data_IF_177537397289
#
_entry.id   IF_177537397289
#
_cell.length_a   1.000
_cell.length_b   1.000
_cell.length_c   1.000
_cell.angle_alpha   90.00
_cell.angle_beta   90.00
_cell.angle_gamma   90.00
#
_symmetry.space_group_name_H-M   'P 1'
#
loop_
_entity.id
_entity.type
_entity.pdbx_description
1 polymer ?
#
# COMPACT_ATOMS: atom_id res chain seq x y z
N UNK A 1 -12.65 6.04 5.69
CA UNK A 1 -12.61 6.15 4.10
C UNK A 1 -10.97 7.54 4.25
N UNK A 2 -11.14 8.19 4.88
CA UNK A 2 -9.68 9.21 5.02
C UNK A 2 -8.34 8.16 5.39
N UNK A 3 -8.56 7.39 5.90
CA UNK A 3 -6.77 6.58 5.51
C UNK A 3 -6.84 5.79 4.33
N UNK A 4 -7.49 4.93 4.11
CA UNK A 4 -7.69 4.52 2.46
C UNK A 4 -7.44 5.48 1.61
N UNK A 5 -7.79 6.93 1.58
CA UNK A 5 -7.66 7.72 0.77
C UNK A 5 -6.56 8.13 0.61
N UNK A 6 -5.54 8.37 1.84
CA UNK A 6 -4.03 8.78 2.11
C UNK A 6 -3.31 7.63 1.85
N UNK A 7 -3.42 6.77 2.12
CA UNK A 7 -2.82 5.21 1.50
C UNK A 7 -2.45 5.00 -0.09
N UNK A 8 -4.01 5.34 -0.13
CA UNK A 8 -3.99 5.16 -1.97
C UNK A 8 -2.76 6.56 -2.68
N UNK A 9 -3.22 7.81 -2.19
CA UNK A 9 -2.37 9.04 -2.41
C UNK A 9 -0.59 8.81 -2.40
N UNK A 10 -0.15 7.99 -1.05
CA UNK A 10 1.39 8.28 -0.81
C UNK A 10 1.73 6.43 -1.84
N UNK A 11 0.93 5.65 -1.61
CA UNK A 11 1.20 4.91 -2.66
C UNK A 11 1.10 5.05 -4.06
N UNK A 12 0.65 5.86 -4.85
CA UNK A 12 0.47 6.57 -6.17
C UNK A 12 1.54 7.38 -6.30
N UNK A 13 2.45 8.80 -4.86
CA UNK A 13 3.30 9.14 -5.57
C UNK A 13 4.61 8.16 -5.22
N UNK A 14 4.73 7.08 -4.43
CA UNK A 14 5.91 6.42 -4.59
C UNK A 14 5.71 5.00 -5.83
N UNK A 15 4.59 4.84 -6.48
CA UNK A 15 4.55 4.49 -7.60
C UNK A 15 5.33 5.25 -8.91
N UNK A 16 4.84 6.60 -8.81
CA UNK A 16 5.68 7.66 -9.75
C UNK A 16 7.13 7.49 -9.26
N UNK A 17 7.37 8.02 -7.68
CA UNK A 17 9.19 7.93 -8.08
C UNK A 17 9.56 6.52 -7.98
N UNK A 18 9.30 5.38 -8.00
CA UNK A 18 9.81 4.18 -8.61
C UNK A 18 9.96 3.32 -10.09
N UNK A 19 8.63 3.89 -10.51
CA UNK A 19 8.85 3.69 -12.13
C UNK A 19 9.65 4.60 -12.51
N UNK A 20 9.51 6.07 -12.11
CA UNK A 20 10.81 7.01 -12.92
C UNK A 20 12.53 6.84 -12.50
N UNK A 21 12.58 5.62 -11.63
CA UNK A 21 13.53 5.64 -11.56
C UNK A 21 14.34 6.57 -10.22
N UNK A 22 13.89 7.96 -9.69
CA UNK A 22 14.00 8.61 -8.38
C UNK A 22 14.46 7.73 -7.64
N UNK A 23 13.79 6.94 -7.30
CA UNK A 23 13.98 5.77 -5.94
C UNK A 23 14.33 4.67 -6.27
N UNK A 24 15.30 3.58 -6.10
CA UNK A 24 15.91 2.65 -6.53
C UNK A 24 16.42 1.71 -5.42
N UNK A 25 15.95 0.21 -5.24
CA UNK A 25 16.10 -0.56 -4.54
C UNK A 25 17.33 -1.46 -5.25
N UNK A 26 17.80 -1.06 -6.37
CA UNK A 26 18.81 -1.71 -7.45
C UNK A 26 17.93 -1.89 -8.63
N UNK A 27 19.03 -1.69 -9.39
CA UNK A 27 18.49 -1.54 -10.92
C UNK A 27 16.77 -2.40 -11.38
N UNK A 28 16.83 -3.32 -11.10
CA UNK A 28 15.43 -3.98 -11.41
C UNK A 28 14.42 -4.29 -10.74
N UNK A 29 14.58 -3.96 -9.34
CA UNK A 29 13.89 -4.41 -7.98
C UNK A 29 12.63 -3.16 -8.09
N UNK A 30 13.57 -1.55 -8.33
CA UNK A 30 12.71 -0.32 -8.40
C UNK A 30 11.46 -0.11 -9.04
N UNK A 31 11.73 -1.18 -10.31
CA UNK A 31 10.53 -1.24 -11.30
C UNK A 31 9.58 -2.11 -10.66
N UNK A 32 9.73 -3.10 -10.25
CA UNK A 32 8.70 -3.79 -10.04
C UNK A 32 8.39 -3.60 -8.63
N UNK A 33 8.51 -3.00 -7.54
CA UNK A 33 7.97 -2.14 -6.77
C UNK A 33 6.83 -0.99 -6.94
N UNK A 34 7.30 -0.20 -8.34
CA UNK A 34 6.77 0.43 -9.02
C UNK A 34 5.54 -0.16 -9.31
N UNK A 35 5.47 -0.95 -9.99
CA UNK A 35 4.25 -2.23 -10.54
C UNK A 35 3.61 -2.51 -9.44
N UNK A 36 3.96 -2.84 -8.38
CA UNK A 36 3.16 -3.05 -7.10
C UNK A 36 2.46 -2.26 -6.64
N UNK A 37 3.03 -1.13 -6.49
CA UNK A 37 2.15 0.01 -5.97
C UNK A 37 1.07 0.51 -6.65
N UNK A 38 1.42 0.68 -7.92
CA UNK A 38 0.37 0.84 -9.36
C UNK A 38 -0.63 -0.16 -9.18
N UNK A 39 -0.57 -1.09 -8.70
CA UNK A 39 -1.83 -2.35 -8.66
C UNK A 39 -2.33 -1.67 -7.25
N UNK A 40 -1.67 -1.81 -6.24
CA UNK A 40 -1.91 -1.52 -4.50
C UNK A 40 -2.89 -0.54 -4.39
N UNK A 41 -2.85 0.72 -5.55
CA UNK A 41 -3.04 2.05 -5.18
C UNK A 41 -4.53 1.96 -5.84
N UNK A 42 -4.72 1.65 -6.93
CA UNK A 42 -6.56 1.53 -7.19
C UNK A 42 -7.21 0.72 -6.37
N UNK A 43 -6.67 -0.89 -6.25
CA UNK A 43 -7.33 -1.68 -5.03
C UNK A 43 -7.89 -0.60 -3.65
N UNK A 44 -7.02 0.22 -3.41
CA UNK A 44 -7.35 1.13 -2.01
C UNK A 44 -8.32 2.03 -2.14
N UNK A 45 -8.31 2.42 -3.66
CA UNK A 45 -9.34 3.35 -3.61
C UNK A 45 -10.49 2.93 -4.15
N UNK A 46 -10.70 1.58 -4.86
CA UNK A 46 -11.72 1.00 -4.81
C UNK A 46 -12.40 0.44 -3.88
N UNK A 47 -11.56 -0.29 -3.01
CA UNK A 47 -12.29 -0.39 -1.24
C UNK A 47 -12.66 0.87 -1.00
N UNK A 48 -12.12 2.28 -0.62
CA UNK A 48 -12.40 3.58 -0.64
C UNK A 48 -13.67 3.52 -0.59
N UNK A 49 -13.78 3.75 -1.87
CA UNK A 49 -15.20 4.23 -2.79
C UNK A 49 -16.47 3.19 -2.08
N UNK A 50 -16.16 1.36 -2.28
CA UNK A 50 -16.91 0.82 -1.84
C UNK A 50 -17.49 0.76 -0.51
N UNK A 51 -16.96 1.64 0.14
CA UNK A 51 -16.68 1.53 1.91
C UNK A 51 -17.86 2.67 1.82
N UNK A 52 -17.51 3.49 1.07
CA UNK A 52 -18.26 5.19 1.33
C UNK A 52 -19.92 4.85 0.72
N UNK A 53 -19.95 4.10 -0.34
CA UNK A 53 -21.15 3.37 -1.10
C UNK A 53 -21.99 2.89 -0.47
N UNK A 54 -21.28 1.90 0.46
CA UNK A 54 -21.84 0.70 1.40
C UNK A 54 -21.44 0.46 2.50
N UNK A 55 -21.30 0.59 3.65
CA UNK A 55 -20.60 0.04 4.67
C UNK A 55 -20.45 -1.30 5.28
N UNK A 56 -21.75 -2.19 4.91
CA UNK A 56 -21.65 -3.37 4.99
C UNK A 56 -20.76 -4.16 4.34
N UNK A 57 -21.41 -3.75 2.55
CA UNK A 57 -20.58 -4.68 1.49
C UNK A 57 -19.30 -4.16 1.10
N UNK A 58 -19.43 -2.60 1.59
CA UNK A 58 -17.67 -2.04 1.36
C UNK A 58 -16.95 -2.39 2.01
N UNK A 59 -16.95 -2.78 3.85
CA UNK A 59 -15.85 -2.99 4.20
C UNK A 59 -15.53 -4.53 3.79
N UNK A 60 -16.14 -5.48 3.75
CA UNK A 60 -15.19 -6.97 2.95
C UNK A 60 -14.59 -5.94 1.58
N UNK A 61 -14.57 -5.47 0.84
CA UNK A 61 -13.53 -4.90 -0.48
C UNK A 61 -12.52 -4.32 0.09
N UNK A 62 -12.71 -3.37 1.51
CA UNK A 62 -11.72 -2.45 1.81
C UNK A 62 -10.79 -3.25 2.76
N UNK A 63 -11.29 -4.38 3.43
CA UNK A 63 -10.47 -5.33 3.96
C UNK A 63 -9.68 -6.18 3.06
N UNK A 64 -10.15 -6.68 1.91
CA UNK A 64 -9.59 -7.62 0.77
C UNK A 64 -8.62 -6.48 0.03
N UNK A 65 -8.47 -5.10 -0.12
CA UNK A 65 -7.57 -4.19 -0.40
C UNK A 65 -6.55 -4.46 0.50
N UNK A 66 -7.38 -3.55 1.80
CA UNK A 66 -6.06 -3.73 2.46
C UNK A 66 -5.29 -5.06 2.80
N UNK A 67 -5.33 -6.42 2.81
CA UNK A 67 -5.61 -7.51 2.78
C UNK A 67 -3.98 -7.73 1.65
N UNK A 68 -4.43 -7.41 0.29
CA UNK A 68 -3.60 -7.50 -1.08
C UNK A 68 -2.07 -6.34 -0.68
N UNK A 69 -2.29 -5.44 -0.10
CA UNK A 69 -1.59 -4.20 0.24
C UNK A 69 -0.57 -4.23 0.88
N UNK A 70 -1.05 -5.51 2.30
CA UNK A 70 0.08 -5.68 3.51
C UNK A 70 0.37 -6.72 3.24
N UNK A 71 -0.07 -8.04 1.74
CA UNK A 71 1.17 -9.03 1.54
C UNK A 71 2.00 -8.27 0.16
N UNK A 72 1.38 -7.30 -0.47
CA UNK A 72 2.09 -6.64 -1.18
C UNK A 72 3.70 -5.62 -0.77
N UNK A 73 3.48 -5.38 0.66
CA UNK A 73 4.50 -4.15 1.27
C UNK A 73 5.27 -5.54 2.04
N UNK A 74 4.95 -6.16 2.53
CA UNK A 74 5.44 -7.49 3.28
C UNK A 74 6.46 -8.34 2.32
N UNK A 75 6.03 -8.59 1.24
CA UNK A 75 6.84 -9.04 0.22
C UNK A 75 8.35 -7.89 -0.57
N UNK A 76 7.33 -7.03 -0.23
CA UNK A 76 8.67 -5.95 -0.86
C UNK A 76 9.24 -5.44 -0.27
N UNK A 77 9.04 -5.45 1.58
CA UNK A 77 9.88 -5.18 3.02
C UNK A 77 11.24 -6.36 3.28
N UNK A 78 11.15 -7.73 2.49
CA UNK A 78 11.78 -8.70 2.23
C UNK A 78 12.83 -8.19 1.14
N UNK A 79 12.96 -7.59 0.13
CA UNK A 79 13.42 -7.44 -0.61
C UNK A 79 14.31 -5.70 -0.58
N UNK A 80 13.60 -5.15 0.17
CA UNK A 80 14.03 -3.90 0.66
C UNK A 80 14.88 -4.16 1.64
N UNK A 81 15.06 -4.98 2.80
CA UNK A 81 15.74 -4.92 3.68
C UNK A 81 17.28 -5.89 2.83
N UNK A 82 18.79 -4.54 3.26
CA UNK A 82 19.49 -5.36 2.74
C UNK A 82 20.25 -4.50 1.43
N UNK A 83 18.96 -3.38 0.96
CA UNK A 83 18.98 -2.80 -0.30
C UNK A 83 20.23 -1.86 -0.52
N UNK A 84 20.19 -1.27 0.87
CA UNK A 84 20.63 0.07 1.09
C UNK A 84 20.14 1.56 1.18
N UNK A 85 18.92 1.00 0.50
CA UNK A 85 18.38 2.10 0.18
C UNK A 85 17.21 2.50 1.72
N UNK A 86 17.66 3.42 2.08
CA UNK A 86 16.98 4.06 3.97
C UNK A 86 15.55 4.31 3.53
N UNK A 87 15.44 5.48 2.41
CA UNK A 87 14.06 5.87 2.31
C UNK A 87 13.00 5.07 1.70
N UNK A 88 13.38 3.99 1.16
CA UNK A 88 12.45 2.84 0.43
C UNK A 88 12.32 1.92 2.04
N UNK A 89 13.49 1.58 2.52
CA UNK A 89 12.73 0.81 3.64
C UNK A 89 12.18 1.72 4.92
N UNK A 90 12.49 2.40 5.00
CA UNK A 90 11.26 4.10 6.23
C UNK A 90 9.79 4.08 5.70
N UNK A 91 9.79 3.74 4.16
CA UNK A 91 8.50 4.00 3.62
C UNK A 91 8.19 2.31 4.20
N UNK A 92 8.79 1.69 3.52
CA UNK A 92 7.83 0.60 4.06
C UNK A 92 7.49 -0.04 5.44
N UNK A 93 8.34 0.08 6.32
CA UNK A 93 8.05 -0.26 7.53
C UNK A 93 7.30 1.31 8.33
N UNK A 94 7.14 2.47 8.02
CA UNK A 94 6.08 3.20 8.30
C UNK A 94 4.79 2.70 7.58
N UNK A 95 4.66 2.55 6.48
CA UNK A 95 3.16 2.29 5.37
C UNK A 95 2.75 0.69 6.36
N UNK A 96 3.32 -0.14 6.67
CA UNK A 96 2.95 -1.40 6.77
C UNK A 96 2.15 -1.28 8.39
N UNK A 97 2.44 -0.94 9.40
CA UNK A 97 1.62 -0.91 10.55
C UNK A 97 0.34 0.10 10.31
N UNK A 98 0.68 0.96 9.59
CA UNK A 98 -0.70 2.23 9.31
C UNK A 98 -1.69 1.00 8.20
N UNK A 99 -0.91 0.27 7.51
CA UNK A 99 -1.86 -0.91 6.56
C UNK A 99 -2.52 -1.19 7.86
N UNK A 100 -1.64 -2.36 8.48
CA UNK A 100 -2.29 -3.22 9.47
C UNK A 100 -3.43 -2.62 10.57
N UNK A 101 -2.97 -1.20 11.49
CA UNK A 101 -3.64 -0.67 12.16
C UNK A 101 -5.25 -0.23 11.16
N UNK A 102 -4.88 0.43 9.97
CA UNK A 102 -6.19 0.79 9.61
C UNK A 102 -6.90 -0.46 9.05
N UNK A 103 -6.46 -1.91 8.94
CA UNK A 103 -7.09 -3.07 8.39
C UNK A 103 -7.75 -3.54 9.60
N UNK A 104 -7.61 -3.46 11.22
CA UNK A 104 -7.99 -4.30 12.46
C UNK A 104 -9.10 -3.24 12.80
N UNK A 105 -8.46 -1.83 12.51
CA UNK A 105 -9.50 -0.68 13.31
C UNK A 105 -10.93 -1.02 11.75
N UNK A 106 -10.73 -1.35 11.09
CA UNK A 106 -12.09 -1.69 10.06
C UNK A 106 -12.83 -3.09 10.20
N UNK A 107 -11.90 -3.85 10.92
CA UNK A 107 -11.64 -5.45 11.17
C UNK A 107 -13.08 -5.23 12.24
N UNK A 108 -13.28 -4.58 13.32
CA UNK A 108 -13.34 -4.27 14.90
C UNK A 108 -14.86 -3.38 14.42
N UNK A 109 -14.78 -2.59 13.43
CA UNK A 109 -16.30 -1.79 13.59
C UNK A 109 -17.35 -2.93 12.92
N UNK A 110 -18.80 -2.68 13.56
CA UNK A 110 -19.76 -3.96 13.45
C UNK A 110 -20.83 -2.99 12.30
#
# INVERSE_FOLDING_TARGET
VRPLLIESATLAVFAVLHLTGTLRIGASTSYGAGVAEALICPALACGAFALARSPARGRRAALAALGFAIFGFSVGLSFTIGSGDTIDLAYHLAMLPVLIATALLLAVQS
#
